data_IF_352594522526
#
_entry.id   IF_352594522526
#
_cell.length_a   1.000
_cell.length_b   1.000
_cell.length_c   1.000
_cell.angle_alpha   90.00
_cell.angle_beta   90.00
_cell.angle_gamma   90.00
#
_symmetry.space_group_name_H-M   'P 1'
#
loop_
_entity.id
_entity.type
_entity.pdbx_description
1 polymer ?
#
# COMPACT_ATOMS: atom_id res chain seq x y z
N UNK A 1 9.70 6.22 12.53
CA UNK A 1 10.57 5.59 11.11
C UNK A 1 10.20 4.27 11.40
N UNK A 2 9.27 3.20 10.54
CA UNK A 2 9.43 1.73 10.26
C UNK A 2 9.81 0.52 10.68
N UNK A 3 10.36 -0.29 10.62
CA UNK A 3 11.74 -1.25 10.88
C UNK A 3 12.51 -1.21 9.92
N UNK A 4 13.64 -0.80 10.29
CA UNK A 4 15.26 -0.09 9.42
C UNK A 4 15.18 -1.74 8.43
N UNK A 5 15.09 -2.71 8.86
CA UNK A 5 15.40 -4.30 8.36
C UNK A 5 14.29 -4.84 7.98
N UNK A 6 12.97 -3.88 8.08
CA UNK A 6 11.33 -5.10 7.83
C UNK A 6 11.60 -4.98 6.36
N UNK A 7 11.93 -4.33 5.27
CA UNK A 7 12.27 -5.16 3.93
C UNK A 7 13.09 -6.35 3.72
N UNK A 8 13.98 -6.73 4.70
CA UNK A 8 14.70 -8.12 4.46
C UNK A 8 14.26 -8.78 5.27
N UNK A 9 13.80 -8.57 6.65
CA UNK A 9 12.67 -9.29 7.96
C UNK A 9 11.77 -10.18 7.17
N UNK A 10 10.83 -9.36 5.89
CA UNK A 10 9.58 -9.64 6.04
C UNK A 10 9.61 -10.27 4.17
N UNK A 11 9.40 -11.27 3.67
CA UNK A 11 8.80 -11.33 2.03
C UNK A 11 7.46 -10.31 1.65
N UNK A 12 7.59 -10.40 0.55
CA UNK A 12 5.80 -9.64 0.01
C UNK A 12 5.00 -10.73 0.16
N UNK A 13 3.86 -10.04 0.59
CA UNK A 13 2.87 -11.16 0.94
C UNK A 13 1.73 -10.28 0.60
N UNK A 14 1.07 -10.66 -0.54
CA UNK A 14 0.20 -10.08 -0.99
C UNK A 14 -1.44 -10.65 -0.83
N UNK A 15 -2.87 -10.03 -0.59
CA UNK A 15 -3.85 -10.56 -0.25
C UNK A 15 -4.05 -11.72 -1.14
N UNK A 16 -4.41 -13.13 -0.34
CA UNK A 16 -4.50 -14.25 -1.69
C UNK A 16 -6.02 -14.15 -2.12
N UNK A 17 -5.86 -14.68 -3.54
CA UNK A 17 -7.45 -14.75 -4.47
C UNK A 17 -8.11 -15.38 -3.80
N UNK A 18 -9.51 -15.83 -3.09
CA UNK A 18 -10.21 -17.20 -3.40
C UNK A 18 -9.94 -18.46 -4.46
N UNK A 19 -10.33 -19.19 -4.05
CA UNK A 19 -10.10 -20.15 -5.10
C UNK A 19 -10.54 -19.98 -6.03
N UNK A 20 -10.62 -20.12 -7.56
CA UNK A 20 -11.36 -20.07 -8.60
C UNK A 20 -12.47 -20.73 -9.00
N UNK A 21 -12.78 -21.76 -8.46
CA UNK A 21 -13.74 -22.38 -8.51
C UNK A 21 -14.98 -21.96 -7.25
N UNK A 22 -14.88 -21.08 -6.89
CA UNK A 22 -15.63 -20.31 -5.73
C UNK A 22 -15.71 -19.32 -5.88
N UNK A 23 -14.80 -18.61 -6.86
CA UNK A 23 -15.45 -16.59 -7.16
C UNK A 23 -16.48 -16.46 -8.72
N UNK A 24 -16.22 -17.89 -9.78
CA UNK A 24 -17.59 -18.22 -10.30
C UNK A 24 -18.62 -18.06 -10.02
N UNK A 25 -19.13 -18.75 -8.39
CA UNK A 25 -20.24 -18.42 -8.11
C UNK A 25 -20.90 -17.07 -7.39
N UNK A 26 -20.02 -16.62 -7.38
CA UNK A 26 -20.85 -14.77 -6.40
C UNK A 26 -20.31 -13.73 -7.14
N UNK A 27 -20.81 -12.61 -6.38
CA UNK A 27 -20.35 -11.73 -7.02
C UNK A 27 -19.45 -10.81 -5.86
N UNK A 28 -19.04 -11.49 -4.37
CA UNK A 28 -18.09 -11.35 -3.72
C UNK A 28 -16.74 -10.99 -3.74
N UNK A 29 -16.26 -10.46 -2.88
CA UNK A 29 -15.00 -10.16 -3.08
C UNK A 29 -13.60 -10.70 -3.58
N UNK A 30 -13.00 -10.62 -4.78
CA UNK A 30 -12.15 -11.90 -5.24
C UNK A 30 -10.79 -12.21 -3.85
N UNK A 31 -10.29 -11.12 -3.24
CA UNK A 31 -8.90 -11.08 -2.40
C UNK A 31 -9.52 -11.46 -1.11
N UNK A 32 -8.97 -12.28 -0.07
CA UNK A 32 -9.10 -12.62 1.14
C UNK A 32 -7.79 -11.26 1.71
N UNK A 33 -8.38 -10.68 2.49
CA UNK A 33 -7.73 -9.52 3.60
C UNK A 33 -6.86 -10.61 4.38
N UNK A 34 -5.16 -9.69 4.50
CA UNK A 34 -4.68 -10.06 5.34
C UNK A 34 -5.18 -9.82 6.93
N UNK A 35 -4.54 -10.53 8.22
CA UNK A 35 -4.38 -9.79 9.25
C UNK A 35 -3.95 -8.39 9.49
N UNK A 36 -4.42 -8.13 10.47
CA UNK A 36 -3.97 -6.69 10.63
C UNK A 36 -2.33 -6.51 11.18
N UNK A 37 -1.71 -7.76 11.86
CA UNK A 37 -0.82 -8.84 12.14
C UNK A 37 0.12 -8.51 11.43
N UNK A 38 -0.26 -9.29 10.00
CA UNK A 38 0.03 -9.12 8.74
C UNK A 38 0.50 -8.44 7.70
N UNK A 39 -0.72 -7.30 7.83
CA UNK A 39 -0.52 -6.16 7.37
C UNK A 39 0.80 -5.06 8.04
N UNK A 40 0.54 -5.04 9.40
CA UNK A 40 2.02 -4.54 9.42
C UNK A 40 2.94 -4.72 9.47
N UNK A 41 3.35 -6.25 9.48
CA UNK A 41 4.55 -6.70 8.90
C UNK A 41 4.57 -6.45 7.14
N UNK A 42 3.89 -6.19 6.53
CA UNK A 42 3.83 -5.87 4.90
C UNK A 42 3.77 -4.07 4.61
N UNK A 43 3.63 -3.50 5.80
CA UNK A 43 3.88 -1.86 5.96
C UNK A 43 5.22 -1.63 6.66
N UNK A 44 6.01 -2.75 7.32
CA UNK A 44 7.29 -2.94 7.97
C UNK A 44 8.13 -2.39 6.80
N UNK A 45 7.83 -3.30 5.88
CA UNK A 45 8.79 -3.09 4.59
C UNK A 45 9.20 -1.99 3.84
N UNK A 46 8.72 -0.94 4.54
CA UNK A 46 9.14 0.50 3.80
C UNK A 46 10.19 1.05 4.10
N UNK A 47 10.72 1.18 3.57
CA UNK A 47 12.38 1.84 3.66
C UNK A 47 11.74 3.47 4.12
N UNK A 48 10.67 4.32 4.16
CA UNK A 48 10.47 5.98 4.41
C UNK A 48 12.01 6.58 3.84
N UNK A 49 11.27 6.49 2.16
CA UNK A 49 13.03 6.95 1.60
C UNK A 49 12.39 8.62 1.95
N UNK A 50 13.83 9.24 1.97
CA UNK A 50 13.89 10.93 1.92
C UNK A 50 13.05 11.28 0.03
N UNK A 51 13.49 10.37 -0.56
CA UNK A 51 12.90 11.07 -1.77
C UNK A 51 12.46 9.99 -2.29
N UNK A 52 10.92 9.55 -1.61
CA UNK A 52 9.88 8.52 -2.10
C UNK A 52 9.36 8.57 -3.42
N UNK A 53 10.18 7.75 -3.97
CA UNK A 53 9.59 7.17 -6.27
C UNK A 53 8.64 6.71 -6.00
N UNK A 54 8.08 6.11 -5.00
CA UNK A 54 6.74 5.71 -5.09
C UNK A 54 5.50 6.74 -4.62
N UNK A 55 5.68 7.69 -4.13
CA UNK A 55 5.31 8.96 -3.76
C UNK A 55 5.31 10.14 -5.50
N UNK A 56 6.29 10.63 -5.85
CA UNK A 56 6.26 11.75 -6.45
C UNK A 56 6.52 11.03 -7.92
N UNK A 57 7.04 9.60 -8.00
CA UNK A 57 7.63 9.00 -9.34
C UNK A 57 9.48 9.18 -9.56
N UNK A 58 9.65 9.13 -10.67
CA UNK A 58 11.65 9.06 -10.75
C UNK A 58 10.91 10.36 -12.24
N UNK A 59 12.15 11.35 -11.78
CA UNK A 59 12.43 12.79 -12.89
C UNK A 59 13.14 12.23 -13.89
N UNK A 60 13.20 12.45 -15.66
CA UNK A 60 14.00 12.73 -16.02
C UNK A 60 14.49 13.77 -16.74
N UNK A 61 15.35 14.55 -16.95
CA UNK A 61 14.74 15.80 -18.14
C UNK A 61 14.27 16.73 -17.56
N UNK A 62 13.65 17.09 -16.60
CA UNK A 62 12.58 17.72 -15.91
C UNK A 62 11.16 17.10 -16.12
N UNK A 63 10.76 15.70 -16.46
CA UNK A 63 9.82 15.42 -16.75
C UNK A 63 9.62 13.95 -16.09
N UNK A 64 8.51 13.78 -15.65
CA UNK A 64 8.12 12.46 -14.79
C UNK A 64 8.01 11.27 -15.58
N UNK A 65 9.15 10.57 -15.73
CA UNK A 65 9.73 9.35 -16.36
C UNK A 65 8.82 8.07 -16.28
N UNK A 66 9.14 7.49 -15.01
CA UNK A 66 7.89 6.50 -14.35
C UNK A 66 7.23 6.98 -13.50
N UNK A 67 6.05 7.16 -13.07
CA UNK A 67 4.84 7.34 -12.02
C UNK A 67 5.14 6.60 -11.08
N UNK A 68 5.21 8.03 -10.24
CA UNK A 68 4.89 7.26 -8.67
C UNK A 68 2.95 7.11 -8.34
N UNK A 69 2.71 7.18 -7.34
CA UNK A 69 1.46 8.26 -7.22
C UNK A 69 0.78 9.12 -7.99
N UNK A 70 -0.24 9.06 -9.18
CA UNK A 70 -0.13 10.58 -9.51
C UNK A 70 -1.06 11.40 -8.25
N UNK A 71 -1.62 10.79 -7.41
CA UNK A 71 -2.23 12.14 -6.23
C UNK A 71 -1.03 12.57 -5.42
N UNK A 72 0.00 11.97 -5.71
CA UNK A 72 1.27 12.27 -4.54
C UNK A 72 1.26 11.69 -3.72
N UNK A 73 0.43 10.16 -3.00
CA UNK A 73 -0.08 9.87 -2.22
C UNK A 73 1.26 9.96 -1.11
N UNK A 74 0.46 10.32 -0.26
CA UNK A 74 1.77 10.01 1.50
C UNK A 74 2.47 8.64 1.71
N UNK A 75 2.58 8.00 0.96
CA UNK A 75 2.84 6.62 1.35
C UNK A 75 4.05 5.92 2.56
N UNK A 76 5.19 6.21 2.77
CA UNK A 76 5.86 6.34 3.29
C UNK A 76 4.95 6.39 4.79
N UNK A 77 4.46 7.37 5.04
CA UNK A 77 4.08 8.20 6.22
C UNK A 77 3.16 7.44 7.00
N UNK A 78 1.67 7.28 5.90
CA UNK A 78 0.79 6.10 6.28
C UNK A 78 1.02 4.58 6.48
N UNK A 79 2.34 4.44 5.60
CA UNK A 79 2.88 3.00 6.11
C UNK A 79 3.85 2.84 7.46
N UNK A 80 4.20 4.01 7.85
CA UNK A 80 4.85 4.12 9.19
C UNK A 80 3.71 3.57 10.24
N UNK A 81 2.37 4.64 9.66
CA UNK A 81 1.52 4.53 10.87
C UNK A 81 1.03 2.93 10.97
N UNK A 82 0.99 2.22 10.02
CA UNK A 82 0.20 0.99 9.85
C UNK A 82 0.78 0.28 10.76
N UNK A 83 2.53 0.17 10.43
CA UNK A 83 3.28 -0.08 11.40
C UNK A 83 3.69 -0.01 12.84
N UNK A 84 3.29 1.25 13.03
CA UNK A 84 3.22 1.50 14.31
C UNK A 84 1.48 0.97 15.28
N UNK A 85 0.97 0.36 14.42
CA UNK A 85 -0.67 -0.06 14.90
C UNK A 85 -1.00 0.99 15.43
N UNK A 86 -1.04 2.56 14.58
CA UNK A 86 -1.76 3.58 14.49
C UNK A 86 -2.97 3.79 13.32
N UNK A 87 -3.56 2.92 13.08
CA UNK A 87 -4.41 2.79 11.83
C UNK A 87 -5.37 4.04 11.88
N UNK A 88 -6.37 4.44 12.66
CA UNK A 88 -6.94 5.93 12.68
C UNK A 88 -6.20 6.76 12.08
N UNK A 89 -4.84 6.86 12.55
CA UNK A 89 -3.96 8.23 12.06
C UNK A 89 -3.61 7.62 10.46
N UNK A 90 -3.28 6.55 10.18
CA UNK A 90 -2.82 6.50 9.27
C UNK A 90 -3.89 6.45 7.66
N UNK A 91 -5.07 6.22 8.03
CA UNK A 91 -6.66 6.44 7.41
C UNK A 91 -6.69 7.91 7.19
N UNK A 92 -6.64 8.58 8.17
CA UNK A 92 -6.51 10.28 8.36
C UNK A 92 -5.46 10.56 7.42
N UNK A 93 -4.22 10.17 7.18
CA UNK A 93 -3.35 10.59 6.53
C UNK A 93 -3.28 9.97 5.08
N UNK A 94 -4.27 8.98 4.54
CA UNK A 94 -3.82 8.45 3.15
C UNK A 94 -5.37 9.20 2.61
N UNK A 95 -6.40 9.72 3.69
CA UNK A 95 -7.35 10.49 2.92
C UNK A 95 -7.39 12.20 2.56
N UNK A 96 -6.40 12.41 2.66
CA UNK A 96 -6.33 13.98 2.42
C UNK A 96 -5.71 14.22 0.96
N UNK A 97 -4.89 12.41 0.75
CA UNK A 97 -4.67 12.74 -0.89
C UNK A 97 -5.22 11.80 -1.81
N UNK A 98 -6.07 11.11 -1.28
CA UNK A 98 -7.00 9.89 -1.46
C UNK A 98 -8.28 10.07 -0.71
N UNK A 99 -9.37 10.65 -1.14
CA UNK A 99 -10.62 9.99 -0.37
C UNK A 99 -11.22 8.89 -0.61
N UNK A 100 -11.17 8.14 -1.70
CA UNK A 100 -11.71 6.73 -2.02
C UNK A 100 -10.74 5.60 -2.17
N UNK A 101 -9.83 5.21 -0.77
CA UNK A 101 -8.53 4.10 -1.08
C UNK A 101 -9.40 2.60 -1.10
N UNK A 102 -10.43 2.83 -0.63
CA UNK A 102 -11.29 1.16 -0.87
C UNK A 102 -11.78 1.10 -2.22
N UNK A 103 -11.66 1.97 -3.44
CA UNK A 103 -11.78 1.68 -4.21
C UNK A 103 -10.64 1.70 -5.49
N UNK A 104 -9.60 2.76 -4.39
CA UNK A 104 -8.23 2.59 -5.38
C UNK A 104 -7.56 1.73 -5.64
N UNK A 105 -7.57 1.20 -4.25
CA UNK A 105 -7.00 -0.30 -3.87
C UNK A 105 -7.23 -1.34 -4.29
N UNK A 106 -8.42 -1.16 -4.69
CA UNK A 106 -8.94 -2.28 -5.75
C UNK A 106 -8.44 -2.45 -7.20
N UNK A 107 -8.76 -1.27 -8.22
CA UNK A 107 -8.78 -0.82 -9.04
C UNK A 107 -7.69 -0.37 -9.79
N UNK A 108 -6.68 0.54 -8.84
CA UNK A 108 -5.68 0.91 -9.26
C UNK A 108 -4.69 0.02 -9.61
N UNK A 109 -3.47 0.36 -11.04
CA UNK A 109 -3.20 -0.48 -11.42
C UNK A 109 -1.82 -0.41 -10.91
N UNK A 110 -1.23 0.41 -9.46
CA UNK A 110 -0.42 0.74 -8.37
C UNK A 110 1.21 1.43 -8.80
N UNK A 111 1.36 2.20 -10.08
CA UNK A 111 2.61 2.13 -10.43
C UNK A 111 3.20 3.01 -9.44
N UNK A 112 3.05 3.49 -7.93
CA UNK A 112 3.25 3.33 -6.97
C UNK A 112 4.62 2.37 -6.76
N UNK A 113 4.02 1.07 -6.66
CA UNK A 113 4.93 -0.38 -6.32
C UNK A 113 5.52 -0.59 -7.29
N UNK A 114 5.48 -0.52 -8.36
CA UNK A 114 6.74 -0.29 -9.18
C UNK A 114 7.79 0.80 -9.25
N UNK A 115 7.42 2.18 -8.95
CA UNK A 115 8.45 2.87 -8.78
C UNK A 115 9.00 2.92 -7.61
N UNK A 116 8.61 2.12 -6.25
CA UNK A 116 8.94 1.51 -5.01
C UNK A 116 10.52 1.15 -5.39
N UNK A 117 11.98 2.06 -4.60
CA UNK A 117 13.05 1.65 -4.22
C UNK A 117 13.35 0.22 -4.29
N UNK A 118 12.31 -0.34 -3.26
CA UNK A 118 12.48 -1.88 -2.86
C UNK A 118 12.52 -2.56 -4.12
N UNK A 119 11.74 -1.90 -4.89
CA UNK A 119 11.30 -3.05 -6.47
C UNK A 119 12.85 -3.07 -7.57
N UNK A 120 13.81 -2.42 -6.89
CA UNK A 120 14.99 -2.47 -7.63
C UNK A 120 15.48 -3.92 -7.17
N UNK A 121 15.59 -3.91 -6.10
CA UNK A 121 16.08 -5.31 -5.20
C UNK A 121 15.36 -6.72 -5.21
N UNK A 122 14.51 -6.27 -5.60
CA UNK A 122 13.55 -7.66 -5.05
C UNK A 122 12.04 -7.10 -5.41
N UNK A 123 11.06 -7.64 -4.61
CA UNK A 123 9.42 -7.36 -4.80
C UNK A 123 8.91 -5.93 -3.65
N UNK A 124 8.86 -4.80 -4.30
CA UNK A 124 7.89 -3.29 -3.75
C UNK A 124 7.08 -3.98 -2.63
N UNK A 125 6.97 -2.58 -1.82
CA UNK A 125 5.94 -2.51 -0.43
C UNK A 125 4.50 -2.91 -1.22
N UNK A 126 3.93 -3.67 -0.69
CA UNK A 126 2.09 -3.78 -1.22
C UNK A 126 1.61 -2.70 -1.10
N UNK A 127 1.89 -1.32 -1.34
CA UNK A 127 0.97 -0.11 -0.80
C UNK A 127 -0.21 -0.30 -1.56
N UNK A 128 -1.00 -0.82 -2.52
CA UNK A 128 -2.19 -0.95 -2.79
C UNK A 128 -3.09 -1.62 -2.04
N UNK A 129 -2.66 -2.51 -1.34
CA UNK A 129 -3.40 -3.71 -0.66
C UNK A 129 -3.23 -3.00 1.04
N UNK A 130 -2.09 -1.78 1.00
CA UNK A 130 -1.92 -1.63 2.67
C UNK A 130 -3.35 0.16 2.44
N UNK A 131 -2.74 0.41 1.40
CA UNK A 131 -4.11 1.43 1.14
C UNK A 131 -5.72 1.04 1.05
N UNK A 132 -5.95 -0.11 0.23
CA UNK A 132 -7.33 -0.96 0.81
C UNK A 132 -7.49 -1.29 1.85
N UNK A 133 -6.64 -1.76 2.47
CA UNK A 133 -6.92 -2.39 4.11
C UNK A 133 -7.21 -0.80 5.09
N UNK A 134 -6.37 -0.15 4.79
CA UNK A 134 -6.99 1.17 5.49
C UNK A 134 -8.76 1.95 5.17
N UNK A 135 -8.80 1.92 3.90
CA UNK A 135 -9.83 1.98 2.90
C UNK A 135 -11.09 1.26 4.13
N UNK A 136 -11.29 -0.29 3.94
CA UNK A 136 -11.86 -1.19 4.45
C UNK A 136 -12.12 -0.84 5.52
N UNK A 137 -11.13 -0.39 6.54
CA UNK A 137 -11.01 -0.55 8.27
C UNK A 137 -11.74 1.16 8.47
N UNK A 138 -11.76 2.11 7.93
CA UNK A 138 -12.33 3.27 7.97
C UNK A 138 -13.64 3.76 7.27
N UNK A 139 -14.04 2.37 6.60
CA UNK A 139 -15.46 2.18 6.49
C UNK A 139 -16.20 1.26 7.70
N UNK A 140 -15.35 0.54 7.84
CA UNK A 140 -15.76 -0.64 8.92
C UNK A 140 -15.90 0.15 10.22
N UNK A 141 -14.92 1.04 10.78
CA UNK A 141 -15.37 1.82 11.96
C UNK A 141 -15.79 3.11 12.10
N UNK A 142 -16.39 3.58 10.65
CA UNK A 142 -16.97 4.63 10.25
C UNK A 142 -16.08 6.11 10.97
N UNK A 143 -14.84 5.83 10.30
CA UNK A 143 -13.53 7.19 10.64
C UNK A 143 -13.96 8.24 9.54
#
# INVERSE_FOLDING_TARGET
MADPNGFLNYPRNDNPYRELAERIKDFAELQVPLSTEERQKQAARCMHCDVPFCHQGIFYGGKRAVSGCPNDNHIPEWNDLIYRGLQRKAYERLILTNPFPEFTGRVCPAPCEKSCAEALNGAGVTIKDNERFLGDLGNNEGW
#
